data_IF_568129650793
#
_entry.id   IF_568129650793
#
_cell.length_a   1.000
_cell.length_b   1.000
_cell.length_c   1.000
_cell.angle_alpha   90.00
_cell.angle_beta   90.00
_cell.angle_gamma   90.00
#
_symmetry.space_group_name_H-M   'P 1'
#
loop_
_entity.id
_entity.type
_entity.pdbx_description
1 polymer ?
#
# COMPACT_ATOMS: atom_id res chain seq x y z
N UNK A 1 8.97 -11.89 -7.82
CA UNK A 1 7.21 -12.98 -7.33
C UNK A 1 5.89 -12.34 -6.12
N UNK A 2 5.04 -12.24 -6.53
CA UNK A 2 4.14 -11.92 -6.23
C UNK A 2 3.39 -12.72 -5.21
N UNK A 3 3.68 -13.39 -4.75
CA UNK A 3 2.69 -14.55 -3.69
C UNK A 3 2.01 -13.78 -2.92
N UNK A 4 3.12 -12.82 -1.86
CA UNK A 4 2.72 -12.35 -0.76
C UNK A 4 1.73 -11.67 -1.21
N UNK A 5 1.60 -10.70 -2.09
CA UNK A 5 0.41 -9.90 -2.62
C UNK A 5 -0.80 -10.21 -2.36
N UNK A 6 -1.02 -11.67 -3.36
CA UNK A 6 -2.24 -12.50 -3.72
C UNK A 6 -2.50 -12.86 -2.46
N UNK A 7 -1.88 -13.34 -1.27
CA UNK A 7 -2.16 -13.79 0.00
C UNK A 7 -2.93 -12.51 0.81
N UNK A 8 -1.90 -11.33 0.76
CA UNK A 8 -2.87 -10.05 1.51
C UNK A 8 -4.13 -10.13 0.95
N UNK A 9 -4.47 -10.12 -0.04
CA UNK A 9 -5.84 -9.89 -0.70
C UNK A 9 -6.93 -10.81 -0.47
N UNK A 10 -6.38 -12.09 0.24
CA UNK A 10 -7.12 -13.08 0.52
C UNK A 10 -7.44 -12.93 2.31
N UNK A 11 -6.55 -12.15 2.80
CA UNK A 11 -6.37 -12.36 4.29
C UNK A 11 -7.45 -12.13 4.66
N UNK A 12 -8.44 -12.44 5.65
CA UNK A 12 -9.50 -12.13 6.75
C UNK A 12 -9.27 -10.02 7.02
N UNK A 13 -8.03 -9.84 7.33
CA UNK A 13 -7.10 -8.71 8.13
C UNK A 13 -7.95 -7.79 6.49
N UNK A 14 -7.21 -8.09 5.62
CA UNK A 14 -7.51 -6.91 4.52
C UNK A 14 -9.18 -6.73 4.27
N UNK A 15 -9.52 -7.97 3.79
CA UNK A 15 -11.31 -7.83 4.20
C UNK A 15 -11.96 -6.97 5.02
N UNK A 16 -11.67 -7.13 5.98
CA UNK A 16 -12.47 -6.11 7.14
C UNK A 16 -11.85 -4.92 7.10
N UNK A 17 -10.56 -4.78 6.83
CA UNK A 17 -9.72 -3.14 6.43
C UNK A 17 -10.44 -2.56 5.42
N UNK A 18 -10.78 -3.22 3.71
CA UNK A 18 -11.68 -2.69 3.15
C UNK A 18 -12.79 -2.39 3.96
N UNK A 19 -13.79 -3.33 4.11
CA UNK A 19 -14.92 -3.11 4.91
C UNK A 19 -15.12 -1.83 5.51
N UNK A 20 -14.29 -1.50 6.43
CA UNK A 20 -13.85 -0.60 7.41
C UNK A 20 -13.49 0.87 6.56
N UNK A 21 -13.13 0.73 5.97
CA UNK A 21 -12.49 2.17 4.99
C UNK A 21 -13.30 2.59 4.10
N UNK A 22 -14.55 1.55 3.81
CA UNK A 22 -15.82 1.64 2.99
C UNK A 22 -15.48 2.40 1.81
N UNK A 23 -16.67 3.40 1.24
CA UNK A 23 -16.61 4.14 0.13
C UNK A 23 -15.36 4.70 -0.30
N UNK A 24 -14.46 5.21 0.54
CA UNK A 24 -13.29 5.65 0.19
C UNK A 24 -12.63 4.40 -0.41
N UNK A 25 -12.65 3.26 -0.51
CA UNK A 25 -12.43 1.95 -1.63
C UNK A 25 -12.95 2.18 -2.75
N UNK A 26 -12.30 2.99 -4.31
CA UNK A 26 -12.97 2.38 -5.09
C UNK A 26 -13.35 1.26 -5.48
N UNK A 27 -14.27 1.28 -6.76
CA UNK A 27 -13.99 -0.41 -7.50
C UNK A 27 -12.47 -0.35 -8.09
N UNK A 28 -11.91 0.58 -8.53
CA UNK A 28 -10.41 0.22 -8.81
C UNK A 28 -9.62 0.71 -8.08
N UNK A 29 -9.78 0.54 -6.65
CA UNK A 29 -8.84 0.45 -5.67
C UNK A 29 -7.84 -0.80 -5.41
N UNK A 30 -8.42 -1.93 -5.63
CA UNK A 30 -7.45 -2.99 -5.67
C UNK A 30 -6.20 -3.46 -6.47
N UNK A 31 -6.94 -3.10 -7.88
CA UNK A 31 -5.80 -3.04 -9.30
C UNK A 31 -4.81 -1.83 -8.62
N UNK A 32 -5.02 -0.94 -8.57
CA UNK A 32 -4.26 0.32 -8.05
C UNK A 32 -3.07 0.18 -7.21
N UNK A 33 -3.57 -0.80 -6.06
CA UNK A 33 -2.90 -1.10 -4.65
C UNK A 33 -2.28 -2.34 -4.95
N UNK A 34 -2.51 -3.00 -6.05
CA UNK A 34 -1.20 -4.14 -6.57
C UNK A 34 -0.43 -3.71 -7.28
N UNK A 35 -0.54 -2.57 -8.16
CA UNK A 35 0.64 -1.77 -9.02
C UNK A 35 1.12 -1.13 -7.51
N UNK A 36 0.67 -0.44 -6.97
CA UNK A 36 1.52 0.48 -5.65
C UNK A 36 2.43 -0.38 -5.09
N UNK A 37 1.84 -2.03 -4.49
CA UNK A 37 2.93 -2.81 -3.80
C UNK A 37 3.64 -3.20 -4.66
N UNK A 38 3.61 -3.76 -6.46
CA UNK A 38 4.73 -3.90 -6.81
C UNK A 38 5.79 -2.97 -6.96
N UNK A 39 5.23 -1.67 -7.22
CA UNK A 39 6.29 -0.90 -7.87
C UNK A 39 7.35 -0.40 -5.96
N UNK A 40 6.52 -0.18 -5.54
CA UNK A 40 7.77 -0.40 -4.17
C UNK A 40 8.45 -1.34 -4.09
N UNK A 41 7.73 -2.39 -3.54
CA UNK A 41 8.37 -3.75 -3.64
C UNK A 41 9.55 -3.63 -4.37
N UNK A 42 9.24 -3.26 -5.22
CA UNK A 42 10.37 -4.06 -6.56
C UNK A 42 11.48 -3.40 -6.95
N UNK A 43 11.25 -2.23 -5.74
CA UNK A 43 13.07 -0.97 -5.77
C UNK A 43 12.95 -1.50 -3.99
N UNK A 44 13.38 -2.49 -3.84
CA UNK A 44 13.62 -2.54 -1.98
C UNK A 44 12.78 -1.76 -0.77
N UNK A 45 11.85 -1.30 -1.76
CA UNK A 45 10.53 -1.04 -0.24
C UNK A 45 10.24 0.69 -0.01
N UNK A 46 11.52 1.56 -0.62
CA UNK A 46 11.51 2.57 -0.78
C UNK A 46 11.66 3.34 -1.90
N UNK A 47 11.03 4.35 -2.51
CA UNK A 47 10.82 5.25 -3.45
C UNK A 47 10.48 6.95 -3.24
N UNK A 48 10.76 7.31 -3.79
CA UNK A 48 10.30 9.16 -4.06
C UNK A 48 8.82 8.88 -4.73
N UNK A 49 8.05 10.64 -3.69
CA UNK A 49 6.67 10.01 -4.58
C UNK A 49 6.63 10.41 -5.52
N UNK A 50 7.61 11.43 -6.24
CA UNK A 50 7.76 11.65 -8.12
C UNK A 50 8.06 10.45 -8.94
N UNK A 51 8.80 9.78 -8.33
CA UNK A 51 9.15 8.68 -8.90
C UNK A 51 7.73 7.66 -9.13
N UNK A 52 7.34 7.46 -8.01
CA UNK A 52 6.06 7.27 -7.49
C UNK A 52 4.91 7.48 -8.66
N UNK A 53 4.52 8.36 -8.60
CA UNK A 53 3.25 8.99 -9.51
C UNK A 53 3.67 8.58 -11.15
N UNK A 54 5.07 8.58 -11.54
CA UNK A 54 5.56 8.07 -12.59
C UNK A 54 5.65 6.84 -12.97
N UNK A 55 5.91 5.83 -11.95
CA UNK A 55 6.04 4.19 -12.23
C UNK A 55 4.59 3.98 -12.42
N UNK A 56 3.64 4.49 -11.23
CA UNK A 56 1.88 4.60 -11.03
C UNK A 56 1.29 5.06 -12.56
N UNK A 57 2.27 5.94 -13.71
CA UNK A 57 1.88 6.88 -14.88
C UNK A 57 0.52 7.49 -14.66
N UNK A 58 0.78 7.94 -12.99
CA UNK A 58 -0.61 9.21 -12.69
C UNK A 58 -0.21 10.14 -12.49
N UNK A 59 -0.57 11.33 -12.51
CA UNK A 59 -0.58 12.95 -12.20
C UNK A 59 -0.30 12.76 -10.59
N UNK A 60 1.08 13.28 -10.21
CA UNK A 60 1.61 13.46 -9.30
C UNK A 60 0.64 14.03 -7.80
N UNK A 61 -0.48 14.84 -8.34
CA UNK A 61 -1.73 15.08 -7.24
C UNK A 61 -2.74 14.65 -7.30
N UNK A 62 -2.44 13.26 -7.91
CA UNK A 62 -3.60 11.84 -7.36
C UNK A 62 -2.83 10.69 -6.16
N UNK A 63 -1.42 11.16 -6.24
CA UNK A 63 -0.92 10.34 -5.53
C UNK A 63 -1.40 10.48 -4.19
N UNK A 64 -1.16 11.40 -2.98
CA UNK A 64 -1.61 11.82 -1.53
C UNK A 64 -2.87 11.14 -1.90
N UNK A 65 -3.78 11.05 -2.40
CA UNK A 65 -5.31 10.81 -2.30
C UNK A 65 -5.19 8.97 -2.49
N UNK A 66 -4.81 8.64 -3.14
CA UNK A 66 -3.99 6.96 -3.09
C UNK A 66 -3.49 6.66 -1.84
N UNK A 67 -2.20 7.20 -1.51
CA UNK A 67 -1.56 6.46 -0.49
C UNK A 67 -2.07 6.66 0.84
N UNK A 68 -3.03 7.78 1.22
CA UNK A 68 -4.18 7.73 2.31
C UNK A 68 -5.31 6.68 2.23
N UNK A 69 -5.99 6.60 1.23
CA UNK A 69 -6.47 5.02 1.07
C UNK A 69 -5.75 3.72 1.27
N UNK A 70 -4.86 3.76 0.72
CA UNK A 70 -3.83 2.53 1.02
C UNK A 70 -3.11 2.31 2.92
N UNK A 71 -3.22 3.71 3.21
CA UNK A 71 -2.74 3.65 4.93
C UNK A 71 -3.67 2.90 5.60
N UNK A 72 -5.14 4.08 5.27
CA UNK A 72 -6.38 3.52 6.21
C UNK A 72 -6.24 2.18 5.76
N UNK A 73 -6.27 1.29 4.73
CA UNK A 73 -6.72 -0.07 4.08
C UNK A 73 -5.10 -1.02 4.98
N UNK A 74 -4.04 -0.65 4.67
CA UNK A 74 -3.03 -1.21 5.23
C UNK A 74 -2.17 -1.50 6.61
N UNK A 75 -2.70 -0.21 7.09
CA UNK A 75 -1.58 0.56 8.58
C UNK A 75 -2.85 0.15 9.68
N UNK A 76 -2.68 -1.11 10.32
CA UNK A 76 -3.51 -1.54 11.05
C UNK A 76 -3.22 -1.47 12.63
N UNK A 77 -4.30 -1.23 13.54
CA UNK A 77 -3.55 -0.81 14.71
C UNK A 77 -2.42 0.52 15.40
N UNK A 78 -2.23 1.37 13.79
CA UNK A 78 -0.94 2.20 14.27
C UNK A 78 -0.09 1.79 13.81
N UNK A 79 0.05 -0.04 13.37
CA UNK A 79 1.40 0.04 12.56
C UNK A 79 1.64 0.80 11.31
N UNK A 80 2.87 1.19 10.84
CA UNK A 80 2.77 1.88 9.45
C UNK A 80 3.49 1.58 8.53
N UNK A 81 2.80 0.43 8.08
CA UNK A 81 3.50 -0.64 7.23
C UNK A 81 4.02 0.28 5.87
N UNK A 82 2.75 1.20 5.35
CA UNK A 82 3.05 1.93 4.39
C UNK A 82 3.41 3.40 5.27
N UNK A 83 4.34 4.06 4.75
CA UNK A 83 4.19 5.23 5.06
C UNK A 83 5.10 6.48 4.08
N UNK A 84 4.97 8.32 4.63
CA UNK A 84 5.12 8.82 3.87
C UNK A 84 5.92 9.76 4.53
N UNK A 85 7.42 9.84 4.33
CA UNK A 85 8.04 11.09 4.48
C UNK A 85 7.71 12.42 3.77
N UNK A 86 7.44 13.46 4.63
CA UNK A 86 7.33 14.29 3.76
C UNK A 86 8.99 15.75 3.81
N UNK A 87 9.58 15.33 4.52
CA UNK A 87 10.46 16.29 4.46
C UNK A 87 11.99 15.50 3.41
N UNK A 88 11.49 14.23 3.07
CA UNK A 88 12.40 13.58 2.07
C UNK A 88 11.43 13.23 1.07
N UNK A 89 10.43 13.53 0.72
CA UNK A 89 9.54 13.06 -0.37
C UNK A 89 9.83 11.76 -0.38
N UNK A 90 9.49 11.10 0.41
CA UNK A 90 9.62 9.38 0.04
C UNK A 90 8.49 8.39 0.57
N UNK A 91 8.14 7.55 -0.38
CA UNK A 91 7.18 6.79 0.32
C UNK A 91 7.91 5.46 0.66
N UNK A 92 7.54 4.62 2.08
CA UNK A 92 7.93 3.72 2.20
C UNK A 92 7.30 2.73 2.54
N UNK A 93 7.43 1.06 2.31
CA UNK A 93 6.82 -0.06 2.29
C UNK A 93 7.63 -0.77 3.63
N UNK A 94 7.36 -1.33 4.32
CA UNK A 94 7.84 -1.98 5.38
C UNK A 94 7.18 -3.29 5.18
N UNK A 95 7.74 -4.62 4.24
CA UNK A 95 7.03 -5.55 3.47
C UNK A 95 7.05 -6.46 5.12
N UNK A 96 8.10 -6.74 5.79
CA UNK A 96 7.95 -7.85 6.49
C UNK A 96 7.10 -7.12 7.70
N UNK A 97 7.29 -6.23 8.19
CA UNK A 97 5.85 -6.13 8.89
C UNK A 97 4.70 -6.11 8.51
N UNK A 98 4.55 -5.84 7.15
CA UNK A 98 2.62 -6.37 6.01
C UNK A 98 2.44 -7.75 6.40
N UNK A 99 3.29 -8.45 6.44
CA UNK A 99 3.78 -9.83 6.38
C UNK A 99 3.54 -10.24 7.88
N UNK A 100 3.80 -9.72 8.80
CA UNK A 100 3.36 -10.02 10.03
C UNK A 100 1.88 -9.87 10.35
N UNK A 101 1.61 -8.46 10.06
CA UNK A 101 0.51 -7.56 10.55
C UNK A 101 -0.58 -8.61 10.50
N UNK A 102 -0.82 -8.39 9.12
CA UNK A 102 -2.06 -9.44 8.06
C UNK A 102 -1.28 -11.04 8.45
N UNK A 103 -0.68 -11.89 8.97
CA UNK A 103 -0.78 -13.30 9.40
C UNK A 103 -0.37 -14.16 7.72
N UNK A 104 0.68 -13.13 7.63
CA UNK A 104 1.07 -13.63 6.08
C UNK A 104 2.36 -14.75 5.95
N UNK A 105 3.42 -14.75 7.56
CA UNK A 105 4.45 -15.67 7.47
C UNK A 105 3.86 -16.57 8.00
N UNK A 106 4.71 -17.71 7.37
CA UNK A 106 4.96 -19.04 7.91
C UNK A 106 5.53 -18.96 9.18
#
# INVERSE_FOLDING_TARGET
NAVWIKALLRSAVYDEQKRMVGIAVRPEFEAVLIQLLHVIDGIGGKITATALARAMNMPPSRLPGLLAVAQRVLNVDGYEVLSRDHASDTVQLDRELLLKQFDLVE
#
